data_IF_005547769112
#
_entry.id   IF_005547769112
#
_cell.length_a   1.000
_cell.length_b   1.000
_cell.length_c   1.000
_cell.angle_alpha   90.00
_cell.angle_beta   90.00
_cell.angle_gamma   90.00
#
_symmetry.space_group_name_H-M   'P 1'
#
loop_
_entity.id
_entity.type
_entity.pdbx_description
1 polymer ?
#
# COMPACT_ATOMS: atom_id res chain seq x y z
N UNK A 1 -26.31 -51.77 -81.30
CA UNK A 1 -27.09 -51.08 -79.55
C UNK A 1 -25.91 -51.66 -78.57
N UNK A 2 -25.69 -51.14 -77.94
CA UNK A 2 -25.03 -51.35 -76.62
C UNK A 2 -24.55 -49.59 -76.19
N UNK A 3 -25.21 -48.76 -75.32
CA UNK A 3 -24.61 -47.39 -74.62
C UNK A 3 -23.38 -47.89 -73.36
N UNK A 4 -22.51 -47.61 -73.53
CA UNK A 4 -20.83 -46.81 -72.84
C UNK A 4 -21.40 -46.18 -71.85
N UNK A 5 -21.86 -46.19 -70.52
CA UNK A 5 -21.83 -44.90 -69.98
C UNK A 5 -20.41 -44.45 -68.98
N UNK A 6 -19.96 -43.06 -69.76
CA UNK A 6 -18.43 -42.68 -68.97
C UNK A 6 -19.03 -41.94 -67.64
N UNK A 7 -18.49 -43.02 -66.54
CA UNK A 7 -18.21 -42.55 -64.99
C UNK A 7 -17.53 -41.05 -65.33
N UNK A 8 -17.67 -40.20 -64.68
CA UNK A 8 -16.47 -39.23 -64.51
C UNK A 8 -16.39 -38.70 -62.98
N UNK A 9 -15.29 -39.61 -62.75
CA UNK A 9 -14.80 -39.19 -61.16
C UNK A 9 -14.45 -37.87 -61.08
N UNK A 10 -14.89 -37.26 -60.11
CA UNK A 10 -14.56 -35.79 -59.72
C UNK A 10 -13.52 -36.36 -58.53
N UNK A 11 -12.62 -35.57 -58.42
CA UNK A 11 -11.44 -35.70 -57.10
C UNK A 11 -11.58 -34.11 -56.95
N UNK A 12 -12.50 -34.33 -55.76
CA UNK A 12 -12.61 -33.57 -54.65
C UNK A 12 -10.91 -33.25 -53.91
N UNK A 13 -10.10 -32.39 -54.48
CA UNK A 13 -9.39 -31.38 -53.71
C UNK A 13 -9.59 -30.61 -52.10
N UNK A 14 -9.65 -31.60 -51.47
CA UNK A 14 -10.04 -31.07 -49.85
C UNK A 14 -8.58 -30.33 -49.55
N UNK A 15 -8.19 -28.68 -49.56
CA UNK A 15 -7.79 -28.61 -49.37
C UNK A 15 -7.67 -27.94 -47.73
N UNK A 16 -7.18 -29.04 -46.98
CA UNK A 16 -6.68 -28.71 -45.58
C UNK A 16 -6.52 -27.35 -45.15
N UNK A 17 -7.12 -26.43 -44.54
CA UNK A 17 -6.66 -25.62 -43.80
C UNK A 17 -6.13 -25.50 -42.44
N UNK A 18 -5.24 -25.97 -42.41
CA UNK A 18 -4.25 -26.35 -41.09
C UNK A 18 -4.80 -24.93 -40.26
N UNK A 19 -5.48 -24.42 -39.80
CA UNK A 19 -5.82 -23.28 -38.50
C UNK A 19 -4.85 -23.48 -37.26
N UNK A 20 -3.45 -23.39 -37.98
CA UNK A 20 -2.31 -22.56 -37.13
C UNK A 20 -3.13 -22.42 -35.70
N UNK A 21 -3.64 -22.26 -34.95
CA UNK A 21 -4.08 -21.64 -33.92
C UNK A 21 -2.42 -21.29 -32.84
N UNK A 22 -2.42 -20.17 -33.27
CA UNK A 22 -1.14 -19.47 -32.71
C UNK A 22 -1.55 -19.90 -30.66
N UNK A 23 -0.90 -20.80 -30.25
CA UNK A 23 -0.82 -20.55 -28.77
C UNK A 23 -0.23 -19.50 -28.09
N UNK A 24 -0.74 -18.60 -28.07
CA UNK A 24 0.02 -17.84 -26.93
C UNK A 24 0.65 -18.32 -26.07
N UNK A 25 1.88 -18.56 -25.93
CA UNK A 25 2.52 -18.87 -24.79
C UNK A 25 1.70 -17.67 -23.31
N UNK A 26 0.75 -18.83 -22.61
CA UNK A 26 1.46 -17.92 -21.61
C UNK A 26 2.30 -16.73 -21.52
N UNK A 27 2.27 -16.20 -20.91
CA UNK A 27 3.98 -15.36 -20.74
C UNK A 27 3.99 -15.62 -19.21
N UNK A 28 5.26 -16.76 -18.94
CA UNK A 28 5.55 -17.20 -17.33
C UNK A 28 5.32 -15.84 -16.81
N UNK A 29 3.60 -16.29 -15.47
CA UNK A 29 4.10 -14.78 -14.55
C UNK A 29 5.20 -14.90 -13.96
N UNK A 30 5.60 -13.31 -13.60
CA UNK A 30 6.18 -12.75 -13.29
C UNK A 30 6.48 -13.85 -11.62
N UNK A 31 7.98 -13.74 -11.50
CA UNK A 31 8.22 -14.58 -9.76
C UNK A 31 9.52 -14.01 -9.82
N UNK A 32 9.50 -13.25 -8.57
CA UNK A 32 10.37 -12.32 -7.57
C UNK A 32 11.34 -12.99 -6.46
N UNK A 33 12.42 -12.07 -6.31
CA UNK A 33 12.90 -12.79 -5.03
C UNK A 33 12.66 -12.37 -3.50
N UNK A 34 13.06 -13.01 -2.55
CA UNK A 34 12.38 -12.14 -1.45
C UNK A 34 12.51 -10.86 -0.93
N UNK A 35 13.43 -10.29 -1.46
CA UNK A 35 13.36 -8.87 -1.54
C UNK A 35 13.06 -8.16 -2.81
N UNK A 36 12.39 -8.58 -3.79
CA UNK A 36 11.68 -7.96 -4.90
C UNK A 36 12.62 -8.22 -5.90
N UNK A 37 13.64 -8.73 -5.93
CA UNK A 37 14.86 -8.71 -6.95
C UNK A 37 14.35 -9.23 -8.17
N UNK A 38 13.87 -8.64 -9.24
CA UNK A 38 13.83 -8.66 -10.75
C UNK A 38 12.66 -7.60 -10.68
N UNK A 39 11.95 -6.99 -9.73
CA UNK A 39 10.93 -6.19 -10.01
C UNK A 39 11.40 -4.49 -10.44
N UNK A 40 11.17 -4.08 -11.45
CA UNK A 40 12.12 -2.60 -11.52
C UNK A 40 11.03 -1.51 -10.66
N UNK A 41 11.39 -0.76 -10.00
CA UNK A 41 11.41 0.21 -9.32
C UNK A 41 11.16 1.74 -10.41
N UNK A 42 10.23 2.64 -10.70
CA UNK A 42 9.86 3.91 -11.13
C UNK A 42 11.26 5.20 -10.87
N UNK A 43 11.95 4.96 -9.80
CA UNK A 43 12.92 5.79 -9.64
C UNK A 43 14.70 5.09 -8.85
N UNK A 44 15.51 5.29 -8.69
CA UNK A 44 17.08 4.58 -8.29
C UNK A 44 16.77 4.21 -6.57
N UNK A 45 16.96 3.01 -6.17
CA UNK A 45 16.61 2.49 -5.16
C UNK A 45 17.64 2.45 -4.22
N UNK A 46 17.90 3.06 -3.42
CA UNK A 46 19.02 3.17 -2.28
C UNK A 46 18.77 2.43 -1.16
N UNK A 47 20.33 2.28 -0.07
CA UNK A 47 19.98 1.16 0.83
C UNK A 47 20.44 2.03 2.07
N UNK A 48 19.66 1.89 2.84
CA UNK A 48 20.26 2.40 4.44
C UNK A 48 20.52 1.06 5.04
N UNK A 49 22.09 0.86 5.41
CA UNK A 49 22.10 -0.17 6.37
C UNK A 49 22.81 -0.41 7.63
N UNK A 50 21.56 -0.68 8.52
CA UNK A 50 21.90 -0.89 10.21
C UNK A 50 21.63 -2.13 10.93
N UNK A 51 21.99 -2.22 11.98
CA UNK A 51 22.30 -3.21 13.14
C UNK A 51 20.71 -2.95 13.54
N UNK A 52 19.54 -4.07 14.11
CA UNK A 52 18.78 -3.64 14.76
C UNK A 52 18.38 -5.59 15.33
N UNK A 53 17.94 -5.96 16.57
CA UNK A 53 17.62 -6.39 17.40
C UNK A 53 18.50 -7.88 17.16
N UNK A 54 20.14 -7.47 17.16
CA UNK A 54 21.01 -8.26 16.69
C UNK A 54 21.37 -9.09 15.09
N UNK A 55 20.44 -8.36 14.16
CA UNK A 55 20.37 -8.65 13.03
C UNK A 55 21.33 -7.53 12.12
N UNK A 56 21.91 -7.36 11.22
CA UNK A 56 22.24 -6.56 10.18
C UNK A 56 21.33 -6.76 9.02
N UNK A 57 20.87 -5.34 8.70
CA UNK A 57 19.26 -4.81 7.76
C UNK A 57 19.83 -4.08 6.80
N UNK A 58 19.34 -3.90 5.76
CA UNK A 58 18.56 -3.17 4.91
C UNK A 58 17.64 -2.29 4.69
N UNK A 59 17.23 -1.24 4.81
CA UNK A 59 16.38 -0.04 4.12
C UNK A 59 16.65 0.15 2.61
N UNK A 60 15.40 -0.56 2.16
CA UNK A 60 15.29 0.03 0.54
C UNK A 60 14.43 1.22 0.97
N UNK A 61 14.68 2.32 0.16
CA UNK A 61 14.14 3.70 -0.04
C UNK A 61 14.37 4.28 -1.39
N UNK A 62 13.91 5.23 -1.74
CA UNK A 62 13.59 5.91 -2.90
C UNK A 62 14.13 7.81 -2.35
N UNK A 63 15.29 8.55 -2.46
CA UNK A 63 15.27 9.85 -2.41
C UNK A 63 15.19 9.94 -3.50
N UNK A 64 14.02 11.00 -4.18
CA UNK A 64 13.68 11.68 -5.38
C UNK A 64 13.64 13.36 -4.63
N UNK A 65 14.71 13.83 -5.72
CA UNK A 65 14.84 15.42 -5.69
C UNK A 65 14.10 15.81 -6.39
N UNK A 66 13.57 17.47 -6.05
CA UNK A 66 12.67 17.98 -6.50
C UNK A 66 13.28 18.19 -8.65
N UNK A 67 11.97 18.14 -9.09
CA UNK A 67 12.24 18.32 -11.01
C UNK A 67 11.86 19.75 -11.17
N UNK A 68 11.71 20.80 -10.30
CA UNK A 68 11.32 21.98 -10.38
C UNK A 68 12.25 22.83 -9.36
N UNK A 69 12.08 24.02 -9.60
CA UNK A 69 12.68 24.80 -8.18
C UNK A 69 12.38 24.49 -6.55
N UNK A 70 13.36 23.79 -5.98
CA UNK A 70 13.18 23.66 -4.43
C UNK A 70 12.13 24.13 -3.91
N UNK A 71 11.63 23.79 -2.89
CA UNK A 71 10.82 24.62 -2.04
C UNK A 71 11.13 24.20 -0.81
N UNK A 72 12.31 23.73 -0.55
CA UNK A 72 13.33 23.50 0.75
C UNK A 72 12.41 22.40 1.65
N UNK A 73 11.40 21.81 1.59
CA UNK A 73 11.11 21.07 2.22
C UNK A 73 11.28 19.76 2.47
N UNK A 74 10.91 18.71 2.70
CA UNK A 74 10.85 17.38 2.45
C UNK A 74 9.71 16.76 2.86
N UNK A 75 9.05 15.68 2.24
CA UNK A 75 7.88 14.73 2.73
C UNK A 75 8.17 13.34 2.71
N UNK A 76 7.79 12.47 3.56
CA UNK A 76 8.09 10.88 3.82
C UNK A 76 7.11 10.16 3.69
N UNK A 77 7.29 9.10 2.77
CA UNK A 77 5.73 8.73 1.89
C UNK A 77 6.09 6.97 2.31
N UNK A 78 4.85 7.09 3.60
CA UNK A 78 4.87 5.42 4.34
C UNK A 78 3.57 4.49 3.47
N UNK A 79 4.17 3.55 2.99
CA UNK A 79 3.46 2.78 2.27
C UNK A 79 2.56 1.72 2.75
N UNK A 80 1.27 1.05 2.34
CA UNK A 80 0.21 0.69 3.10
C UNK A 80 0.93 -1.30 3.02
N UNK A 81 0.21 -2.50 3.31
CA UNK A 81 1.07 -3.60 4.07
C UNK A 81 0.81 -4.28 2.70
N UNK A 82 -0.29 -3.97 1.58
CA UNK A 82 0.20 -4.46 -0.10
C UNK A 82 0.96 -4.06 -0.83
N UNK A 83 1.83 -2.65 -0.55
CA UNK A 83 2.12 -1.86 -1.53
C UNK A 83 3.71 -1.59 -1.10
N UNK A 84 4.62 -0.94 -1.72
CA UNK A 84 5.63 -0.74 -1.44
C UNK A 84 6.08 0.95 -1.99
N UNK A 85 7.39 1.12 -2.27
CA UNK A 85 7.77 2.71 -2.28
C UNK A 85 7.19 3.31 -3.94
N UNK A 86 7.25 1.72 -4.75
CA UNK A 86 7.48 1.88 -6.10
C UNK A 86 5.85 2.51 -6.13
N UNK A 87 4.80 2.08 -5.23
CA UNK A 87 3.09 2.36 -5.60
C UNK A 87 2.88 3.93 -5.67
N UNK A 88 4.19 4.68 -4.69
CA UNK A 88 4.15 6.21 -4.71
C UNK A 88 4.26 6.68 -5.99
N UNK A 89 4.54 5.91 -6.81
CA UNK A 89 5.07 6.85 -8.02
C UNK A 89 4.35 7.74 -8.73
N UNK A 90 3.16 8.18 -8.86
CA UNK A 90 2.48 9.02 -9.12
C UNK A 90 2.22 10.40 -8.24
N UNK A 91 2.44 9.94 -6.92
CA UNK A 91 2.42 10.97 -5.85
C UNK A 91 3.77 11.60 -5.87
N UNK A 92 4.98 10.66 -6.22
CA UNK A 92 6.59 11.58 -6.07
C UNK A 92 7.01 11.84 -7.38
N UNK A 93 5.87 11.98 -8.47
CA UNK A 93 6.15 12.53 -9.44
C UNK A 93 5.37 14.06 -9.39
N UNK A 94 4.00 14.00 -8.72
CA UNK A 94 3.04 15.80 -8.14
C UNK A 94 4.13 15.91 -7.33
N UNK A 95 4.60 15.64 -6.49
CA UNK A 95 5.34 16.59 -5.04
C UNK A 95 6.61 16.78 -5.79
N UNK A 96 7.63 16.24 -6.63
CA UNK A 96 8.52 16.76 -6.96
C UNK A 96 8.74 17.79 -8.24
N UNK A 97 7.17 17.89 -8.77
CA UNK A 97 7.21 18.97 -10.04
C UNK A 97 6.75 19.92 -9.00
N UNK A 98 6.08 19.85 -7.37
CA UNK A 98 5.94 21.14 -6.68
C UNK A 98 6.75 21.20 -5.96
N UNK A 99 8.03 20.75 -6.18
CA UNK A 99 9.11 21.42 -4.97
C UNK A 99 9.90 20.83 -4.05
N UNK A 100 9.00 19.49 -3.72
CA UNK A 100 9.18 18.47 -2.65
C UNK A 100 10.19 17.33 -2.36
N UNK A 101 11.27 17.72 -1.69
CA UNK A 101 12.24 16.13 -1.69
C UNK A 101 11.41 15.16 -1.12
N UNK A 102 11.88 14.26 -1.85
CA UNK A 102 10.31 12.95 -1.53
C UNK A 102 11.38 11.86 -1.21
N UNK A 103 11.33 11.32 0.31
CA UNK A 103 11.61 10.08 0.85
C UNK A 103 10.62 8.79 0.44
N UNK A 104 10.97 7.61 0.19
CA UNK A 104 9.66 6.76 0.66
C UNK A 104 10.68 5.19 0.21
N UNK A 105 10.85 5.04 1.95
CA UNK A 105 10.97 3.62 2.58
C UNK A 105 10.36 2.87 2.20
N UNK A 106 10.95 1.66 1.84
CA UNK A 106 10.30 0.14 1.82
C UNK A 106 10.26 -0.66 3.58
N UNK A 107 9.61 -0.28 3.94
CA UNK A 107 9.84 -0.92 5.86
C UNK A 107 10.35 -2.29 5.92
N UNK A 108 10.96 -2.18 7.01
CA UNK A 108 11.74 -3.72 6.77
C UNK A 108 10.41 -4.65 6.92
N UNK A 109 10.66 -5.70 6.80
CA UNK A 109 9.77 -6.81 6.29
C UNK A 109 8.67 -6.97 4.61
N UNK A 110 9.25 -5.43 4.45
CA UNK A 110 8.31 -5.29 3.04
C UNK A 110 9.13 -5.36 1.70
N UNK A 111 8.68 -5.72 0.40
CA UNK A 111 9.16 -5.18 -0.51
C UNK A 111 10.78 -5.01 -0.93
N UNK A 112 11.87 -4.38 -1.16
CA UNK A 112 12.80 -4.41 -1.40
C UNK A 112 13.62 -4.13 -0.27
N UNK A 113 13.18 -3.96 1.44
CA UNK A 113 13.87 -4.17 1.90
C UNK A 113 14.08 -5.60 3.01
N UNK A 114 15.06 -5.90 3.88
CA UNK A 114 15.41 -6.95 4.59
C UNK A 114 13.99 -7.85 5.32
N UNK A 115 14.04 -9.13 5.09
CA UNK A 115 12.90 -9.60 5.82
C UNK A 115 13.55 -10.71 6.58
N UNK A 116 13.86 -10.14 7.98
CA UNK A 116 14.70 -11.16 9.05
C UNK A 116 13.89 -12.19 9.83
N UNK A 117 14.98 -12.95 9.50
CA UNK A 117 13.80 -13.97 10.71
C UNK A 117 13.83 -13.54 12.11
N UNK A 118 12.74 -14.42 12.99
CA UNK A 118 12.41 -14.25 14.45
C UNK A 118 12.38 -12.27 14.72
N UNK A 119 12.25 -11.20 13.94
CA UNK A 119 11.90 -10.05 14.09
C UNK A 119 11.01 -9.82 14.87
N UNK A 120 10.60 -8.99 15.98
CA UNK A 120 10.13 -8.50 16.50
C UNK A 120 9.43 -6.92 15.39
N UNK A 121 8.22 -6.94 14.63
CA UNK A 121 7.62 -6.39 14.06
C UNK A 121 6.75 -5.00 15.48
N UNK A 122 6.81 -3.91 15.64
CA UNK A 122 6.27 -3.04 16.73
C UNK A 122 6.48 -1.90 15.15
N UNK A 123 4.97 -0.66 15.77
CA UNK A 123 4.94 0.01 14.91
C UNK A 123 5.78 1.32 15.72
N UNK A 124 6.30 1.13 16.81
CA UNK A 124 7.65 1.93 17.35
C UNK A 124 8.90 1.45 16.82
N UNK A 125 9.05 0.40 16.46
CA UNK A 125 10.53 -0.19 15.68
C UNK A 125 10.76 0.06 14.53
N UNK A 126 9.60 0.04 13.85
CA UNK A 126 9.44 0.76 12.48
C UNK A 126 9.65 2.25 11.91
N UNK A 127 8.88 2.83 13.15
CA UNK A 127 9.36 4.60 13.46
C UNK A 127 10.54 4.93 13.64
N UNK A 128 11.22 4.30 14.63
CA UNK A 128 12.64 3.85 15.21
C UNK A 128 13.51 4.09 13.85
N UNK A 129 12.95 2.57 12.65
CA UNK A 129 13.94 2.47 11.86
C UNK A 129 14.09 3.53 11.04
N UNK A 130 12.71 4.53 10.31
CA UNK A 130 12.02 5.04 9.81
C UNK A 130 13.01 6.95 10.22
N UNK A 131 13.34 7.05 11.40
CA UNK A 131 14.01 8.10 12.12
C UNK A 131 15.40 7.97 12.09
N UNK A 132 15.85 6.76 12.29
CA UNK A 132 17.38 6.30 11.79
C UNK A 132 17.49 6.35 9.92
N UNK A 133 17.22 6.57 9.25
CA UNK A 133 17.35 6.59 8.25
C UNK A 133 16.76 8.23 7.82
N UNK A 134 15.72 8.99 8.21
CA UNK A 134 16.15 10.60 8.08
C UNK A 134 17.69 10.61 8.76
N UNK A 135 17.68 10.56 9.64
CA UNK A 135 19.14 11.58 10.03
C UNK A 135 20.08 10.72 9.54
N UNK A 136 20.08 9.77 8.91
CA UNK A 136 21.31 9.39 8.23
C UNK A 136 21.35 10.42 6.56
N UNK A 137 20.03 11.21 6.23
CA UNK A 137 20.20 11.88 5.63
C UNK A 137 20.19 13.11 5.52
N UNK A 138 20.00 13.64 7.20
CA UNK A 138 20.59 15.01 7.48
C UNK A 138 19.05 15.75 7.66
N UNK A 139 17.87 14.62 7.67
CA UNK A 139 16.53 15.62 7.47
C UNK A 139 16.15 15.23 9.34
N UNK A 140 15.97 16.50 9.64
CA UNK A 140 15.61 16.94 11.05
C UNK A 140 13.82 16.69 11.00
N UNK A 141 13.33 17.92 9.94
CA UNK A 141 11.95 17.80 9.86
C UNK A 141 11.25 17.41 8.41
N UNK A 142 10.26 16.73 8.58
CA UNK A 142 9.57 16.83 7.10
C UNK A 142 7.82 16.52 7.92
N UNK A 143 7.29 16.67 6.55
CA UNK A 143 6.00 15.97 6.28
C UNK A 143 6.23 14.27 6.70
N UNK A 144 5.38 13.75 7.25
CA UNK A 144 5.19 12.48 7.08
C UNK A 144 3.69 12.02 6.61
N UNK A 145 3.62 11.39 5.55
CA UNK A 145 2.43 11.10 4.70
C UNK A 145 1.73 9.50 4.83
N UNK A 146 1.40 8.87 5.37
CA UNK A 146 1.21 7.11 5.42
C UNK A 146 0.17 7.41 4.73
N UNK A 147 -0.31 6.04 3.68
CA UNK A 147 -1.20 4.98 3.42
C UNK A 147 -1.78 3.90 3.93
N UNK A 148 -3.09 3.24 4.59
CA UNK A 148 -3.22 2.30 5.21
C UNK A 148 -2.73 2.05 6.30
N UNK A 149 -1.79 0.47 6.23
CA UNK A 149 -0.88 0.65 7.28
C UNK A 149 0.31 1.47 7.97
N UNK A 150 0.66 2.06 6.36
CA UNK A 150 1.56 3.34 6.42
C UNK A 150 0.76 4.33 7.08
N UNK A 151 -0.57 4.82 7.30
CA UNK A 151 -1.04 5.79 8.60
C UNK A 151 -1.02 5.46 9.86
N UNK A 152 -0.81 3.94 10.08
CA UNK A 152 -0.86 3.94 11.78
C UNK A 152 0.65 4.13 12.18
N UNK A 153 1.58 4.02 11.10
CA UNK A 153 2.81 3.84 11.50
C UNK A 153 3.16 5.74 11.74
N UNK A 154 2.77 6.13 10.04
CA UNK A 154 2.96 7.23 10.83
C UNK A 154 2.11 8.29 11.63
N UNK A 155 0.86 7.79 12.37
CA UNK A 155 0.73 8.23 13.35
C UNK A 155 1.55 7.71 14.58
N UNK A 156 2.20 6.49 14.91
CA UNK A 156 3.23 6.26 15.92
C UNK A 156 4.32 7.09 15.55
N UNK A 157 4.75 7.93 14.66
CA UNK A 157 5.91 8.28 14.34
C UNK A 157 5.88 9.56 14.94
N UNK A 158 4.27 10.14 14.61
CA UNK A 158 4.36 11.57 15.48
C UNK A 158 3.85 11.48 16.72
N UNK A 159 3.48 10.16 17.28
CA UNK A 159 3.76 10.04 19.04
C UNK A 159 5.29 10.30 19.25
N UNK A 160 6.15 9.59 18.63
CA UNK A 160 7.74 9.63 18.83
C UNK A 160 8.18 10.66 18.97
N UNK A 161 7.98 10.97 17.71
CA UNK A 161 8.85 12.58 17.24
C UNK A 161 8.13 13.52 17.01
N UNK A 162 7.27 13.96 17.78
CA UNK A 162 5.98 15.37 17.68
C UNK A 162 7.47 16.36 17.09
N UNK A 163 8.22 17.05 17.36
CA UNK A 163 9.06 17.67 17.29
C UNK A 163 9.57 17.58 15.73
N UNK A 164 9.47 16.48 15.34
CA UNK A 164 10.42 16.26 13.94
C UNK A 164 9.36 16.00 12.49
N UNK A 165 8.05 16.20 13.40
CA UNK A 165 6.84 16.20 12.51
C UNK A 165 6.23 17.45 12.10
N UNK A 166 6.42 18.21 10.42
CA UNK A 166 5.77 19.71 10.38
C UNK A 166 4.68 19.88 10.05
N UNK A 167 3.73 18.45 9.61
CA UNK A 167 2.43 17.99 9.24
C UNK A 167 2.50 16.44 9.14
N UNK A 168 0.94 15.77 8.80
CA UNK A 168 0.73 14.54 9.29
C UNK A 168 -0.34 14.48 8.16
N UNK A 169 0.18 13.83 7.10
CA UNK A 169 -1.25 13.54 6.36
C UNK A 169 -1.76 11.76 6.12
N UNK A 170 -2.64 11.09 6.25
CA UNK A 170 -3.28 10.16 6.49
C UNK A 170 -3.88 9.95 5.12
N UNK A 171 -3.81 8.75 4.78
CA UNK A 171 -4.39 8.31 3.31
C UNK A 171 -4.98 7.08 3.74
N UNK A 172 -6.53 7.29 3.40
CA UNK A 172 -7.12 5.87 3.74
C UNK A 172 -6.35 5.20 4.88
N UNK A 173 -6.32 5.95 6.15
CA UNK A 173 -5.31 5.13 7.21
C UNK A 173 -6.26 4.17 7.77
N UNK A 174 -5.56 2.79 7.93
CA UNK A 174 -6.10 1.79 8.95
C UNK A 174 -6.37 1.58 10.42
N UNK A 175 -6.90 1.63 10.94
CA UNK A 175 -6.67 1.56 12.77
C UNK A 175 -7.29 2.81 12.89
N UNK A 176 -8.60 3.07 12.85
CA UNK A 176 -9.21 4.34 12.74
C UNK A 176 -10.46 3.54 13.65
N UNK A 177 -10.46 2.36 13.59
CA UNK A 177 -11.17 1.22 14.96
C UNK A 177 -10.44 0.53 15.81
N UNK A 178 -10.67 0.02 16.78
CA UNK A 178 -10.12 -1.19 17.16
C UNK A 178 -10.84 -2.33 16.80
N UNK A 179 -10.33 -3.22 16.12
CA UNK A 179 -10.71 -4.49 15.53
C UNK A 179 -11.37 -5.23 16.33
N UNK A 180 -10.16 -5.73 17.59
CA UNK A 180 -10.18 -6.16 18.92
C UNK A 180 -11.28 -5.96 19.58
N UNK A 181 -11.47 -4.77 19.98
CA UNK A 181 -12.50 -4.23 20.47
C UNK A 181 -13.86 -4.49 20.50
N UNK A 182 -14.30 -4.57 19.19
CA UNK A 182 -15.55 -4.98 18.42
C UNK A 182 -16.02 -6.32 17.83
N UNK A 183 -14.63 -6.75 18.37
CA UNK A 183 -15.09 -8.42 18.23
C UNK A 183 -14.43 -9.23 17.01
N UNK A 184 -13.89 -8.84 16.52
CA UNK A 184 -12.65 -9.73 15.51
C UNK A 184 -11.67 -10.46 16.46
N UNK A 185 -11.98 -11.69 16.24
CA UNK A 185 -11.03 -12.77 16.72
C UNK A 185 -9.56 -13.14 16.42
N UNK A 186 -9.16 -13.10 17.76
CA UNK A 186 -7.75 -13.04 17.88
C UNK A 186 -7.26 -14.48 16.69
N UNK A 187 -6.10 -14.37 15.98
CA UNK A 187 -5.44 -15.27 15.38
C UNK A 187 -4.07 -15.58 15.61
N UNK A 188 -3.56 -16.54 15.21
CA UNK A 188 -2.20 -17.02 15.75
C UNK A 188 -1.23 -16.72 14.35
N UNK A 189 0.12 -16.82 15.11
CA UNK A 189 1.04 -16.21 14.06
C UNK A 189 1.27 -17.16 12.75
N UNK A 190 0.45 -19.01 13.12
CA UNK A 190 0.61 -19.71 12.44
C UNK A 190 -0.52 -19.72 11.30
N UNK A 191 -1.73 -18.81 12.00
CA UNK A 191 -2.99 -19.31 11.39
C UNK A 191 -2.57 -17.78 10.27
N UNK A 192 -2.45 -16.40 10.52
CA UNK A 192 -1.78 -15.67 9.36
C UNK A 192 -0.67 -16.16 8.64
N UNK A 193 0.36 -17.08 8.97
CA UNK A 193 1.21 -17.91 8.37
C UNK A 193 0.41 -18.39 6.90
N UNK A 194 -0.75 -19.46 7.69
CA UNK A 194 -1.20 -20.40 6.26
C UNK A 194 -2.18 -19.11 5.91
N UNK A 195 -2.72 -18.34 6.22
CA UNK A 195 -3.28 -17.29 5.12
C UNK A 195 -2.31 -16.82 4.15
N UNK A 196 -1.26 -16.19 4.38
CA UNK A 196 -0.25 -15.71 3.61
C UNK A 196 0.16 -17.01 2.62
N UNK A 197 -0.16 -18.31 2.54
CA UNK A 197 0.75 -19.17 1.52
C UNK A 197 -0.65 -19.40 0.85
N UNK A 198 -1.87 -18.80 1.02
CA UNK A 198 -2.76 -18.98 0.04
C UNK A 198 -2.97 -18.11 -1.06
N UNK A 199 -2.22 -16.65 -0.90
CA UNK A 199 -2.17 -15.53 -1.41
C UNK A 199 -1.63 -15.97 -2.74
N UNK A 200 -2.53 -15.23 -3.75
CA UNK A 200 -2.33 -15.59 -5.77
C UNK A 200 -2.76 -14.39 -5.80
N UNK A 201 -2.29 -14.08 -7.30
CA UNK A 201 -2.57 -13.03 -7.86
C UNK A 201 -4.37 -12.91 -7.78
N UNK A 202 -5.01 -13.47 -8.00
CA UNK A 202 -6.27 -13.47 -8.42
C UNK A 202 -6.97 -13.31 -6.92
N UNK A 203 -6.56 -14.02 -6.07
CA UNK A 203 -6.58 -13.12 -4.50
C UNK A 203 -6.48 -12.03 -4.40
N UNK A 204 -5.29 -11.52 -4.79
CA UNK A 204 -5.02 -10.04 -4.27
C UNK A 204 -5.80 -9.12 -5.22
N UNK A 205 -5.88 -9.69 -6.81
CA UNK A 205 -6.91 -8.32 -8.08
C UNK A 205 -8.30 -8.94 -7.03
N UNK A 206 -8.70 -9.82 -6.72
CA UNK A 206 -10.64 -9.97 -6.33
C UNK A 206 -10.63 -8.75 -5.27
N UNK A 207 -9.39 -8.63 -3.97
CA UNK A 207 -9.53 -8.09 -2.36
C UNK A 207 -9.31 -6.86 -3.08
N UNK A 208 -8.21 -6.04 -3.87
CA UNK A 208 -7.67 -4.76 -4.37
C UNK A 208 -8.90 -4.36 -5.22
N UNK A 209 -9.78 -5.10 -5.76
CA UNK A 209 -10.80 -4.33 -6.99
C UNK A 209 -11.96 -4.37 -6.16
N UNK A 210 -12.65 -5.06 -5.33
CA UNK A 210 -13.59 -4.40 -3.96
C UNK A 210 -13.07 -3.90 -3.06
N UNK A 211 -12.01 -3.17 -2.80
CA UNK A 211 -11.59 -2.86 -1.40
C UNK A 211 -10.84 -0.97 -1.88
N UNK A 212 -9.70 -1.75 -2.32
CA UNK A 212 -9.23 -0.49 -2.87
C UNK A 212 -9.28 0.49 -4.34
N UNK A 213 -10.61 -0.38 -5.01
CA UNK A 213 -10.76 0.33 -6.42
C UNK A 213 -12.44 0.51 -6.44
N UNK A 214 -12.88 0.28 -5.22
CA UNK A 214 -14.36 0.42 -5.36
C UNK A 214 -15.54 -0.24 -6.80
N UNK A 215 -14.85 -1.63 -6.48
CA UNK A 215 -15.47 -2.66 -7.86
C UNK A 215 -14.98 -2.21 -9.31
N UNK A 216 -14.39 -0.96 -9.24
CA UNK A 216 -13.45 -0.58 -10.77
C UNK A 216 -12.70 -1.24 -11.29
N UNK A 217 -11.67 -0.99 -12.31
CA UNK A 217 -10.72 -2.38 -12.47
C UNK A 217 -9.99 -1.39 -13.58
N UNK A 218 -9.01 -0.70 -13.76
CA UNK A 218 -8.19 -0.29 -14.56
C UNK A 218 -6.76 -1.10 -15.23
N UNK A 219 -6.28 -1.29 -16.32
CA UNK A 219 -5.13 -2.35 -16.63
C UNK A 219 -3.95 -1.72 -15.97
N UNK A 220 -3.56 -0.85 -15.49
CA UNK A 220 -2.21 -0.03 -14.85
C UNK A 220 -2.55 -0.76 -13.37
N UNK A 221 -3.29 -1.35 -12.79
CA UNK A 221 -3.37 -1.71 -11.45
C UNK A 221 -3.14 -2.49 -11.61
N UNK A 222 -2.87 -4.24 -12.52
CA UNK A 222 -1.74 -5.32 -12.87
C UNK A 222 -0.67 -5.22 -12.24
N UNK A 223 -0.12 -4.08 -12.61
CA UNK A 223 1.16 -4.07 -12.55
C UNK A 223 1.46 -4.22 -10.68
N UNK A 224 0.78 -3.76 -9.58
CA UNK A 224 0.55 -4.18 -8.45
C UNK A 224 -0.04 -5.62 -7.64
N UNK A 225 -0.47 -5.94 -8.54
CA UNK A 225 -0.99 -7.39 -8.41
C UNK A 225 0.21 -8.19 -8.63
N UNK A 226 1.21 -7.74 -9.66
CA UNK A 226 1.80 -8.63 -9.76
C UNK A 226 3.15 -8.27 -9.20
N UNK A 227 3.32 -7.53 -8.89
CA UNK A 227 4.87 -6.89 -7.92
C UNK A 227 4.34 -8.11 -7.11
N UNK A 228 2.90 -7.76 -6.18
CA UNK A 228 2.97 -8.50 -4.89
C UNK A 228 2.76 -9.78 -5.20
N UNK A 229 2.32 -10.49 -5.92
CA UNK A 229 2.26 -11.50 -6.19
C UNK A 229 3.33 -12.46 -6.54
N UNK A 230 4.41 -11.74 -7.62
CA UNK A 230 5.23 -12.64 -7.90
C UNK A 230 6.46 -12.69 -7.18
N UNK A 231 6.22 -12.19 -5.43
CA UNK A 231 7.31 -12.68 -4.39
C UNK A 231 6.62 -13.70 -3.73
N UNK A 232 5.11 -14.01 -4.11
CA UNK A 232 5.03 -15.59 -3.27
C UNK A 232 4.77 -16.45 -4.69
N UNK A 233 5.46 -16.18 -5.45
CA UNK A 233 5.93 -17.54 -6.54
C UNK A 233 7.38 -17.49 -6.29
N UNK A 234 7.84 -16.75 -6.36
CA UNK A 234 9.49 -16.93 -5.91
C UNK A 234 10.09 -17.99 -4.69
N UNK A 235 11.29 -17.78 -5.12
CA UNK A 235 11.78 -18.57 -3.83
C UNK A 235 11.97 -18.59 -2.73
N UNK A 236 11.83 -16.79 -2.36
CA UNK A 236 11.59 -16.41 -1.23
C UNK A 236 9.71 -16.28 -0.38
N UNK A 237 9.37 -17.01 -0.87
CA UNK A 237 8.04 -17.83 -0.46
C UNK A 237 7.55 -17.16 0.74
N UNK A 238 8.56 -18.74 1.60
CA UNK A 238 8.25 -18.27 2.79
C UNK A 238 8.36 -16.97 3.75
N UNK A 239 9.91 -16.49 3.17
CA UNK A 239 10.09 -15.36 4.25
C UNK A 239 9.29 -14.45 4.02
N UNK A 240 8.89 -14.35 3.21
CA UNK A 240 7.65 -13.18 2.44
C UNK A 240 6.40 -13.87 3.33
N UNK A 241 5.89 -14.61 3.50
CA UNK A 241 4.62 -14.87 4.54
C UNK A 241 5.13 -14.99 5.59
N UNK A 242 5.78 -15.16 6.08
CA UNK A 242 6.56 -15.30 7.47
C UNK A 242 6.78 -13.53 7.97
N UNK A 243 7.00 -13.23 7.13
CA UNK A 243 6.84 -11.20 7.70
C UNK A 243 5.90 -11.04 7.55
N UNK A 244 5.17 -11.15 6.37
CA UNK A 244 3.91 -10.64 6.19
C UNK A 244 3.28 -11.05 7.74
N UNK A 245 3.13 -12.50 7.82
CA UNK A 245 1.75 -13.07 8.98
C UNK A 245 2.32 -12.10 10.27
N UNK A 246 3.95 -11.74 10.44
CA UNK A 246 4.31 -10.97 12.00
C UNK A 246 3.61 -9.78 11.46
N UNK A 247 3.96 -8.75 10.26
CA UNK A 247 3.24 -7.60 10.35
C UNK A 247 1.54 -7.78 10.21
N UNK A 248 0.97 -8.93 9.90
CA UNK A 248 -0.67 -8.95 10.15
C UNK A 248 -0.86 -9.10 11.81
N UNK A 249 -0.06 -9.52 12.38
CA UNK A 249 -0.06 -9.89 13.97
C UNK A 249 0.30 -8.36 14.78
N UNK A 250 1.24 -7.53 14.53
CA UNK A 250 1.71 -6.32 14.51
C UNK A 250 0.66 -5.66 14.55
N UNK A 251 -0.18 -5.38 13.32
CA UNK A 251 -1.57 -4.53 13.27
C UNK A 251 -2.55 -4.56 13.59
N UNK A 252 -3.02 -5.85 13.69
CA UNK A 252 -4.05 -6.63 14.28
C UNK A 252 -3.85 -6.72 16.11
N UNK A 253 -2.10 -6.15 16.86
CA UNK A 253 -2.32 -6.52 17.99
C UNK A 253 -2.14 -4.93 18.73
N UNK A 254 -1.55 -3.78 17.80
CA UNK A 254 -1.20 -2.79 18.31
C UNK A 254 -1.79 -1.57 18.09
N UNK A 255 -2.81 -1.10 18.48
CA UNK A 255 -4.12 -0.07 17.58
C UNK A 255 -3.20 1.42 18.29
N UNK A 256 -3.15 2.54 17.52
CA UNK A 256 -2.96 3.72 17.97
C UNK A 256 -4.13 4.31 17.95
N UNK A 257 -5.29 3.47 17.54
CA UNK A 257 -6.69 4.41 18.01
C UNK A 257 -7.19 5.16 19.34
N UNK A 258 -6.54 4.65 20.41
CA UNK A 258 -6.38 5.44 21.80
C UNK A 258 -5.80 6.46 22.24
N UNK A 259 -5.00 7.10 21.24
CA UNK A 259 -3.98 7.75 21.15
C UNK A 259 -3.94 9.25 20.12
N UNK A 260 -5.10 9.27 19.37
CA UNK A 260 -5.11 9.95 18.32
C UNK A 260 -5.49 11.95 19.13
N UNK A 261 -5.75 11.99 20.09
CA UNK A 261 -5.72 13.14 21.07
C UNK A 261 -4.18 13.62 21.29
N UNK A 262 -3.60 12.82 21.25
CA UNK A 262 -1.92 13.25 21.78
C UNK A 262 -0.86 13.64 20.89
N UNK A 263 -1.94 13.20 19.35
CA UNK A 263 -0.39 13.98 17.98
C UNK A 263 -0.85 15.44 18.23
N UNK A 264 0.14 16.45 18.00
CA UNK A 264 0.22 17.41 17.93
C UNK A 264 0.41 18.16 16.82
N UNK A 265 1.00 17.64 15.82
CA UNK A 265 1.37 18.04 14.14
C UNK A 265 -0.09 18.77 13.57
N UNK A 266 -0.26 19.09 12.86
CA UNK A 266 -1.71 19.35 11.99
C UNK A 266 -1.69 18.04 11.15
N UNK A 267 -2.93 17.96 11.17
CA UNK A 267 -3.02 16.28 10.44
C UNK A 267 -4.37 16.66 9.36
N UNK A 268 -4.26 16.09 7.92
CA UNK A 268 -4.82 15.63 7.14
C UNK A 268 -5.56 14.52 6.70
N UNK A 269 -6.50 14.31 6.80
CA UNK A 269 -7.28 12.75 6.61
C UNK A 269 -7.83 12.82 5.02
N UNK A 270 -7.29 12.30 4.67
CA UNK A 270 -7.79 12.01 2.66
C UNK A 270 -8.74 10.79 3.18
N UNK A 271 -9.96 10.60 2.65
CA UNK A 271 -10.65 9.17 2.70
C UNK A 271 -11.62 9.06 1.89
N UNK A 272 -11.32 8.07 0.92
CA UNK A 272 -12.11 7.30 0.16
C UNK A 272 -13.29 6.51 0.18
N UNK A 273 -14.66 7.29 0.17
CA UNK A 273 -16.07 6.97 0.87
C UNK A 273 -16.34 5.30 0.90
N UNK A 274 -15.73 4.89 -0.41
CA UNK A 274 -16.40 3.44 -0.98
C UNK A 274 -14.84 2.48 0.09
N UNK A 275 -14.45 2.73 0.72
CA UNK A 275 -13.20 2.26 1.30
C UNK A 275 -13.89 1.27 2.31
N UNK A 276 -13.57 -0.31 2.59
CA UNK A 276 -14.53 -1.19 3.39
C UNK A 276 -13.69 -1.52 4.30
N UNK A 277 -12.44 -1.43 3.69
CA UNK A 277 -10.44 -1.86 4.82
C UNK A 277 -11.18 -2.16 5.94
N UNK A 278 -10.94 -3.57 7.02
CA UNK A 278 -10.80 -3.73 8.10
C UNK A 278 -10.01 -5.10 8.36
N UNK A 279 -8.98 -5.23 9.04
CA UNK A 279 -8.01 -6.45 9.30
C UNK A 279 -9.34 -7.35 9.81
N UNK A 280 -9.22 -8.78 9.58
CA UNK A 280 -9.92 -9.69 9.82
C UNK A 280 -10.91 -9.34 9.88
N UNK A 281 -12.13 -9.13 9.05
CA UNK A 281 -13.03 -8.82 8.91
C UNK A 281 -13.71 -9.96 8.50
N UNK A 282 -13.10 -10.40 7.75
CA UNK A 282 -13.48 -12.05 6.84
C UNK A 282 -13.88 -13.05 8.31
N UNK A 283 -13.32 -12.90 9.53
CA UNK A 283 -13.18 -13.86 10.68
C UNK A 283 -13.97 -13.24 11.72
N UNK A 284 -15.06 -12.12 11.31
CA UNK A 284 -15.58 -11.60 12.35
C UNK A 284 -16.82 -12.34 12.14
N UNK A 285 -18.17 -12.63 13.55
CA UNK A 285 -18.84 -12.67 13.51
C UNK A 285 -19.69 -12.02 12.59
N UNK A 286 -20.68 -12.44 12.06
CA UNK A 286 -21.64 -12.43 10.45
C UNK A 286 -22.34 -10.85 11.51
N UNK A 287 -22.82 -10.60 12.60
CA UNK A 287 -23.56 -9.46 13.51
C UNK A 287 -22.43 -8.21 13.52
N UNK A 288 -21.38 -8.73 13.21
CA UNK A 288 -20.18 -7.74 13.77
C UNK A 288 -19.26 -6.96 12.07
N UNK A 289 -19.62 -7.88 11.39
CA UNK A 289 -18.73 -7.36 9.85
C UNK A 289 -19.54 -6.70 9.25
N UNK A 290 -20.75 -5.90 9.19
CA UNK A 290 -21.06 -5.11 8.21
C UNK A 290 -20.76 -3.40 9.07
N UNK A 291 -20.28 -3.77 10.36
CA UNK A 291 -20.30 -2.49 11.27
C UNK A 291 -18.49 -1.97 10.97
N UNK A 292 -17.88 -2.78 10.69
CA UNK A 292 -16.40 -2.75 10.90
C UNK A 292 -16.19 -2.20 8.52
N UNK A 293 -14.92 -1.05 9.02
CA UNK A 293 -14.99 -0.08 7.84
C UNK A 293 -15.74 0.64 7.04
N UNK A 294 -16.40 1.45 8.06
CA UNK A 294 -17.20 2.16 7.43
C UNK A 294 -16.12 3.60 7.37
N UNK A 295 -15.90 3.82 6.36
CA UNK A 295 -14.65 5.18 6.40
C UNK A 295 -15.56 6.14 6.48
N UNK A 296 -16.23 6.82 5.69
CA UNK A 296 -17.14 7.71 6.15
C UNK A 296 -17.67 8.23 7.87
N UNK A 297 -17.83 6.96 8.36
CA UNK A 297 -18.37 7.63 9.31
C UNK A 297 -17.16 7.47 10.63
N UNK A 298 -15.78 6.67 10.22
CA UNK A 298 -14.70 6.70 11.07
C UNK A 298 -13.83 7.74 10.51
N UNK A 299 -13.52 8.07 9.22
CA UNK A 299 -12.86 9.91 9.11
C UNK A 299 -13.24 11.00 9.58
N UNK A 300 -15.09 11.01 9.66
CA UNK A 300 -15.41 12.17 10.70
C UNK A 300 -15.34 11.46 11.81
N UNK A 301 -15.22 10.89 12.99
CA UNK A 301 -15.33 10.62 13.89
C UNK A 301 -13.34 10.46 14.61
N UNK A 302 -12.61 10.74 13.52
CA UNK A 302 -11.21 10.23 13.55
C UNK A 302 -10.93 11.83 13.59
N UNK A 303 -11.50 12.47 12.91
CA UNK A 303 -11.16 13.86 12.55
C UNK A 303 -11.49 14.85 13.88
N UNK A 304 -12.53 14.41 14.61
CA UNK A 304 -13.07 14.69 15.43
C UNK A 304 -11.88 15.03 16.87
N UNK A 305 -11.26 13.86 16.82
CA UNK A 305 -10.19 13.47 17.63
C UNK A 305 -9.33 13.86 18.02
N UNK A 306 -8.64 13.99 16.61
CA UNK A 306 -7.35 15.16 16.72
C UNK A 306 -7.51 16.56 16.80
N UNK A 307 -6.17 17.18 17.65
CA UNK A 307 -6.54 18.60 18.42
C UNK A 307 -6.79 18.89 16.82
N UNK A 308 -6.22 19.12 15.84
CA UNK A 308 -5.76 20.09 14.73
C UNK A 308 -6.22 18.81 13.29
N UNK A 309 -7.23 18.82 12.98
CA UNK A 309 -7.35 18.00 11.65
C UNK A 309 -8.51 18.57 10.39
N UNK A 310 -7.83 18.32 8.97
CA UNK A 310 -8.77 18.54 8.41
C UNK A 310 -8.81 17.29 7.53
N UNK A 311 -10.49 17.15 7.53
CA UNK A 311 -10.72 15.85 6.26
C UNK A 311 -11.47 16.25 5.10
N UNK A 312 -10.71 15.35 4.00
CA UNK A 312 -10.84 15.41 2.34
C UNK A 312 -11.78 14.15 2.02
N UNK A 313 -12.58 13.78 1.99
CA UNK A 313 -13.39 13.12 1.67
C UNK A 313 -13.87 12.94 0.10
N UNK A 314 -13.64 11.62 -0.36
CA UNK A 314 -13.85 11.53 -1.99
C UNK A 314 -15.15 10.24 -2.14
N UNK A 315 -15.99 10.88 -2.37
CA UNK A 315 -17.65 9.79 -1.98
C UNK A 315 -17.19 8.82 -3.16
N UNK A 316 -16.68 8.73 -4.20
CA UNK A 316 -16.37 8.11 -5.44
C UNK A 316 -15.28 6.51 -5.40
N UNK A 317 -14.42 6.98 -4.13
CA UNK A 317 -13.25 6.33 -4.78
C UNK A 317 -12.87 5.19 -3.35
N UNK A 318 -12.28 4.34 -3.69
CA UNK A 318 -11.98 3.41 -2.04
C UNK A 318 -10.68 3.53 -2.30
N UNK A 319 -9.80 2.59 -1.47
CA UNK A 319 -9.14 2.66 -0.31
C UNK A 319 -7.24 2.97 -0.52
N UNK A 320 -7.38 3.32 -2.50
CA UNK A 320 -6.17 3.88 -2.77
C UNK A 320 -6.37 5.24 -3.78
N UNK A 321 -7.28 6.32 -3.37
CA UNK A 321 -7.32 7.35 -4.14
C UNK A 321 -6.25 8.16 -4.91
N UNK A 322 -5.05 8.14 -4.13
CA UNK A 322 -3.91 8.54 -4.89
C UNK A 322 -3.27 7.32 -5.93
N UNK A 323 -4.02 6.44 -6.12
CA UNK A 323 -3.84 5.24 -7.04
C UNK A 323 -4.95 5.85 -8.14
N UNK A 324 -5.97 5.99 -7.53
CA UNK A 324 -7.61 5.91 -8.46
C UNK A 324 -8.16 6.99 -9.12
N UNK A 325 -7.52 8.08 -8.49
CA UNK A 325 -8.21 9.61 -9.32
C UNK A 325 -6.75 10.28 -8.61
N UNK A 326 -5.33 10.33 -9.24
CA UNK A 326 -4.21 11.18 -9.00
C UNK A 326 -4.50 12.55 -8.79
N UNK A 327 -5.14 13.02 -9.98
CA UNK A 327 -5.04 14.62 -10.30
C UNK A 327 -5.83 15.30 -9.34
N UNK A 328 -7.00 14.39 -9.17
CA UNK A 328 -8.01 15.33 -7.94
C UNK A 328 -7.43 15.16 -6.53
N UNK A 329 -6.71 14.02 -6.16
CA UNK A 329 -5.94 13.63 -4.95
C UNK A 329 -4.52 14.42 -4.97
N UNK A 330 -4.02 14.69 -5.85
CA UNK A 330 -2.93 15.42 -5.87
C UNK A 330 -2.73 16.69 -5.70
N UNK A 331 -4.06 17.48 -6.37
CA UNK A 331 -4.65 18.50 -6.67
C UNK A 331 -4.88 19.18 -4.76
N UNK A 332 -6.09 18.32 -4.38
CA UNK A 332 -5.96 18.45 -2.92
C UNK A 332 -5.27 18.60 -1.97
N UNK A 333 -4.25 17.02 -1.89
CA UNK A 333 -3.18 17.27 -0.91
C UNK A 333 -2.46 18.21 -0.93
N UNK A 334 -1.60 18.87 -2.27
CA UNK A 334 -0.72 20.30 -2.59
C UNK A 334 -1.59 21.58 -2.06
N UNK A 335 -2.56 21.52 -2.05
CA UNK A 335 -3.59 22.80 -1.40
C UNK A 335 -3.28 22.37 -0.02
N UNK A 336 -3.89 22.22 0.81
CA UNK A 336 -3.08 21.47 2.12
C UNK A 336 -2.26 21.66 2.14
N UNK A 337 -0.97 20.98 1.84
CA UNK A 337 0.34 21.30 1.77
C UNK A 337 0.82 22.84 2.30
N UNK A 338 0.33 23.54 0.87
CA UNK A 338 1.12 24.78 0.85
C UNK A 338 0.02 25.94 1.75
N UNK A 339 -1.08 25.37 2.46
CA UNK A 339 -1.51 26.32 3.67
C UNK A 339 -2.27 25.25 5.09
N UNK A 340 -1.86 25.48 5.41
CA UNK A 340 -2.08 24.24 6.52
C UNK A 340 -2.97 24.90 7.68
N UNK A 341 -3.15 26.34 7.69
CA UNK A 341 -3.53 27.38 8.76
C UNK A 341 -5.13 27.22 8.14
N UNK A 342 -5.70 26.48 7.22
CA UNK A 342 -7.32 26.19 6.95
C UNK A 342 -8.03 24.97 7.56
N UNK A 343 -7.74 25.36 9.33
CA UNK A 343 -8.07 23.95 10.22
C UNK A 343 -7.92 24.55 11.59
N UNK A 344 -7.94 25.90 11.33
CA UNK A 344 -8.03 26.38 12.99
C UNK A 344 -9.79 26.09 13.17
N UNK A 345 -9.47 25.63 14.80
CA UNK A 345 -11.00 24.71 15.32
C UNK A 345 -11.96 26.80 14.83
N UNK A 346 -12.94 26.46 14.62
CA UNK A 346 -14.01 27.20 14.81
C UNK A 346 -14.28 27.28 16.61
N UNK A 347 -14.03 28.56 17.25
CA UNK A 347 -14.11 28.64 18.43
C UNK A 347 -15.47 28.52 18.40
N UNK A 348 -15.89 27.64 19.47
CA UNK A 348 -17.35 27.56 19.87
C UNK A 348 -18.26 28.89 20.65
#
# INVERSE_FOLDING_TARGET
>A
MIRARLLRLAIAAAVGLCSLAAVAAAADEPAYGPELEGFDYPFPVERYRFSSQGQDLQMAYLDVKPSSSPNGRTIVLLHGKNFCAATWEGSIKALTEAGWRVIAPDQIGFCKSSKPAGYQFTFQQLAGNTRALLASLGIEHAVIMGHSTGGMLAMRYALMYPTSVDQLVLVDPIGLEDWKAKGVPWLSLDGWKERERRVSADSIRAYERATYYADSWDPSYERWVQMLAGMYRGPGREAVASSSARLYDMIATQPVFYEFEQIVPPVLLMIGDKDTTAIGKDLAPASVRPTLGNYPALGKAAAARFPQAQLIEFPDLGHSPQIQAPARFHAALLRWLNHPEVGAPQTR
#
